data_IF_072951670917
#
_entry.id   IF_072951670917
#
_cell.length_a   1.000
_cell.length_b   1.000
_cell.length_c   1.000
_cell.angle_alpha   90.00
_cell.angle_beta   90.00
_cell.angle_gamma   90.00
#
_symmetry.space_group_name_H-M   'P 1'
#
loop_
_entity.id
_entity.type
_entity.pdbx_description
1 polymer ?
#
# COMPACT_ATOMS: atom_id res chain seq x y z
N UNK A 1 -18.99 -4.29 33.47
CA UNK A 1 -18.14 -3.37 33.17
C UNK A 1 -17.80 -4.27 31.95
N UNK A 2 -17.81 -2.84 31.08
CA UNK A 2 -17.65 -3.48 29.29
C UNK A 2 -16.02 -3.00 29.23
N UNK A 3 -14.90 -3.59 28.48
CA UNK A 3 -13.79 -3.83 27.56
C UNK A 3 -13.61 -2.82 26.06
N UNK A 4 -13.34 -2.56 26.04
CA UNK A 4 -12.88 -2.27 24.38
C UNK A 4 -11.73 -2.99 24.32
N UNK A 5 -11.57 -3.71 22.67
CA UNK A 5 -10.47 -4.25 22.00
C UNK A 5 -9.76 -3.64 21.18
N UNK A 6 -8.32 -3.21 21.14
CA UNK A 6 -8.01 -2.49 20.10
C UNK A 6 -6.89 -3.61 19.28
N UNK A 7 -7.23 -4.24 17.91
CA UNK A 7 -6.12 -5.27 17.52
C UNK A 7 -5.09 -4.31 16.50
N UNK A 8 -3.67 -4.15 17.03
CA UNK A 8 -2.85 -3.49 16.08
C UNK A 8 -1.92 -4.20 15.72
N UNK A 9 -2.39 -4.83 13.97
CA UNK A 9 -0.83 -5.41 13.30
C UNK A 9 0.00 -4.19 13.12
N UNK A 10 1.41 -4.76 13.48
CA UNK A 10 2.58 -4.01 12.67
C UNK A 10 3.61 -4.94 12.24
N UNK A 11 4.14 -4.40 11.40
CA UNK A 11 4.90 -5.20 10.04
C UNK A 11 6.05 -6.66 10.89
N UNK A 12 6.14 -6.71 12.21
CA UNK A 12 6.81 -7.84 12.98
C UNK A 12 5.95 -8.89 14.05
N UNK A 13 4.98 -7.78 14.51
CA UNK A 13 3.76 -8.58 15.19
C UNK A 13 2.61 -7.75 15.31
N UNK A 14 1.44 -8.49 16.03
CA UNK A 14 0.23 -8.11 16.32
C UNK A 14 0.41 -7.68 17.72
N UNK A 15 0.01 -6.67 18.28
CA UNK A 15 -0.32 -6.20 19.81
C UNK A 15 -1.74 -5.56 20.20
N UNK A 16 -2.25 -6.04 21.08
CA UNK A 16 -3.49 -5.81 21.53
C UNK A 16 -3.51 -4.79 22.71
N UNK A 17 -4.47 -3.65 22.82
CA UNK A 17 -4.80 -3.06 23.51
C UNK A 17 -6.24 -2.91 24.55
N UNK A 18 -6.25 -3.27 25.34
CA UNK A 18 -7.89 -3.10 26.39
C UNK A 18 -7.98 -1.85 26.58
N UNK A 19 -8.83 -1.47 26.48
CA UNK A 19 -9.73 0.23 27.47
C UNK A 19 -10.94 -0.46 27.80
N UNK A 20 -11.13 0.64 28.78
CA UNK A 20 -12.47 0.74 29.68
C UNK A 20 -13.30 1.13 28.40
N UNK A 21 -14.82 0.79 28.63
CA UNK A 21 -15.45 1.34 27.17
C UNK A 21 -16.12 2.84 27.42
N UNK A 22 -15.82 3.21 29.03
CA UNK A 22 -16.11 4.73 28.95
C UNK A 22 -15.13 5.44 28.54
N UNK A 23 -13.71 5.33 28.20
CA UNK A 23 -12.73 5.85 27.84
C UNK A 23 -12.91 6.33 26.16
N UNK A 24 -12.93 7.87 25.86
CA UNK A 24 -13.27 7.95 24.77
C UNK A 24 -11.29 7.75 24.21
N UNK A 25 -11.31 6.75 23.13
CA UNK A 25 -10.34 6.21 22.27
C UNK A 25 -9.94 6.73 20.67
N UNK A 26 -9.30 7.46 20.45
CA UNK A 26 -8.83 8.47 19.33
C UNK A 26 -8.18 7.98 18.57
N UNK A 27 -7.76 8.30 17.38
CA UNK A 27 -6.55 8.02 16.02
C UNK A 27 -5.22 8.71 16.91
N UNK A 28 -5.33 9.74 17.09
CA UNK A 28 -4.73 10.68 18.04
C UNK A 28 -4.24 10.07 19.26
N UNK A 29 -4.93 9.53 20.06
CA UNK A 29 -4.36 9.25 21.34
C UNK A 29 -3.25 7.75 21.26
N UNK A 30 -4.02 6.53 20.06
CA UNK A 30 -3.31 5.56 19.60
C UNK A 30 -2.26 5.85 19.20
N UNK A 31 -2.14 6.86 18.10
CA UNK A 31 -0.77 7.15 17.91
C UNK A 31 0.23 7.68 19.09
N UNK A 32 -0.22 8.46 20.04
CA UNK A 32 0.90 8.50 21.18
C UNK A 32 1.18 7.56 21.29
N UNK A 33 0.46 6.94 22.12
CA UNK A 33 0.66 5.49 22.84
C UNK A 33 1.35 4.51 21.97
N UNK A 34 1.43 4.13 20.79
CA UNK A 34 2.52 3.51 19.60
C UNK A 34 3.88 4.34 19.96
N UNK A 35 3.79 5.90 19.52
CA UNK A 35 4.76 6.48 19.87
C UNK A 35 5.68 6.60 20.91
N UNK A 36 5.11 6.56 22.20
CA UNK A 36 5.57 6.35 23.44
C UNK A 36 6.76 4.87 23.77
N UNK A 37 5.63 3.80 23.13
CA UNK A 37 6.17 2.48 23.61
C UNK A 37 7.18 2.30 22.86
N UNK A 38 7.19 2.88 21.22
CA UNK A 38 7.79 2.32 20.43
C UNK A 38 9.27 3.42 20.14
N UNK A 39 9.20 4.66 21.02
CA UNK A 39 10.11 5.79 20.77
C UNK A 39 10.21 6.20 18.86
N UNK A 40 9.27 6.30 19.01
CA UNK A 40 8.61 7.14 17.48
C UNK A 40 8.57 8.69 16.94
N UNK A 41 8.23 9.30 16.19
CA UNK A 41 7.54 10.48 16.20
C UNK A 41 6.82 10.10 15.23
N UNK A 42 5.27 10.88 16.03
CA UNK A 42 4.07 10.78 15.22
C UNK A 42 3.49 10.69 13.86
N UNK A 43 4.77 12.10 13.72
CA UNK A 43 4.64 12.44 12.10
C UNK A 43 5.08 11.17 11.01
N UNK A 44 5.89 10.20 11.30
CA UNK A 44 6.67 8.86 10.47
C UNK A 44 5.72 7.67 10.58
N UNK A 45 4.18 8.01 11.34
CA UNK A 45 3.56 6.72 11.57
C UNK A 45 1.83 6.86 10.94
N UNK A 46 1.63 5.98 10.27
CA UNK A 46 0.09 6.19 9.28
C UNK A 46 -0.82 5.12 9.74
N UNK A 47 -2.04 5.48 10.51
CA UNK A 47 -2.74 4.24 10.91
C UNK A 47 -3.68 3.92 10.01
N UNK A 48 -4.14 2.74 9.51
CA UNK A 48 -5.00 2.18 8.80
C UNK A 48 -6.21 1.06 9.08
N UNK A 49 -7.27 1.48 8.63
CA UNK A 49 -7.83 0.19 9.14
C UNK A 49 -7.93 -0.88 8.05
N UNK A 50 -8.59 -2.03 8.12
CA UNK A 50 -7.80 -3.54 7.74
C UNK A 50 -8.52 -3.49 5.91
N UNK A 51 -9.19 -2.41 5.80
CA UNK A 51 -9.37 -2.22 4.42
C UNK A 51 -8.90 -0.83 3.87
N UNK A 52 -7.76 -0.58 4.39
CA UNK A 52 -6.48 0.32 3.55
C UNK A 52 -7.05 2.07 3.81
N UNK A 53 -8.13 2.34 4.62
CA UNK A 53 -8.60 3.86 4.69
C UNK A 53 -7.35 3.69 5.96
N UNK A 54 -6.92 5.67 5.64
CA UNK A 54 -5.93 6.08 6.46
C UNK A 54 -7.10 6.57 7.73
N UNK A 55 -6.70 6.70 8.92
CA UNK A 55 -7.47 7.12 10.07
C UNK A 55 -6.83 8.36 10.27
N UNK A 56 -7.72 9.52 10.52
CA UNK A 56 -7.29 10.66 11.06
C UNK A 56 -7.38 10.84 12.63
N UNK A 57 -6.60 12.00 13.20
CA UNK A 57 -6.62 12.13 14.54
C UNK A 57 -7.46 12.20 15.66
N UNK A 58 -8.24 12.47 14.69
CA UNK A 58 -9.60 12.97 15.38
C UNK A 58 -10.51 11.87 15.42
N UNK A 59 -10.65 11.07 14.45
CA UNK A 59 -11.17 9.62 14.28
C UNK A 59 -11.20 9.34 16.00
N UNK A 60 -12.92 8.89 15.92
CA UNK A 60 -12.93 7.96 17.30
C UNK A 60 -13.16 6.55 16.96
N UNK A 61 -12.19 5.76 17.70
CA UNK A 61 -12.74 4.30 17.37
C UNK A 61 -13.74 3.70 18.02
N UNK A 62 -14.40 2.48 17.99
CA UNK A 62 -15.08 1.83 18.67
C UNK A 62 -16.95 2.86 18.97
N UNK A 63 -16.91 3.50 17.65
CA UNK A 63 -18.07 3.75 17.25
C UNK A 63 -19.26 2.94 17.47
N UNK A 64 -18.69 1.62 16.21
CA UNK A 64 -19.95 0.91 16.55
C UNK A 64 -19.93 -0.65 17.26
N UNK A 65 -18.77 -0.86 17.26
CA UNK A 65 -18.29 -1.96 17.74
C UNK A 65 -16.98 -1.92 19.42
N UNK A 66 -17.12 -2.63 19.70
CA UNK A 66 -16.17 -3.31 21.46
C UNK A 66 -14.94 -3.17 20.56
N UNK A 67 -14.85 -3.87 19.79
CA UNK A 67 -13.29 -4.72 18.98
C UNK A 67 -13.36 -3.83 18.00
N UNK A 68 -11.49 -3.42 17.35
CA UNK A 68 -11.18 -2.47 16.20
C UNK A 68 -9.74 -3.19 15.90
N UNK A 69 -9.92 -3.16 14.77
CA UNK A 69 -8.96 -4.07 13.86
C UNK A 69 -7.92 -2.29 13.48
N UNK A 70 -6.45 -2.07 13.46
CA UNK A 70 -5.78 -1.58 12.49
C UNK A 70 -4.66 -1.26 12.43
N UNK A 71 -3.88 -1.61 11.20
CA UNK A 71 -2.89 -1.58 10.52
C UNK A 71 -1.75 -0.40 10.38
N UNK A 72 -0.64 -0.67 11.26
CA UNK A 72 0.54 0.22 11.66
C UNK A 72 1.77 0.52 10.22
N UNK A 73 1.30 1.58 9.69
CA UNK A 73 2.50 2.02 8.21
C UNK A 73 3.42 2.84 8.78
N UNK A 74 4.95 2.61 8.40
CA UNK A 74 5.81 3.73 8.92
C UNK A 74 6.07 4.65 7.53
N UNK A 75 5.89 5.78 7.85
CA UNK A 75 6.22 6.42 6.45
C UNK A 75 7.78 6.73 6.48
N UNK A 76 8.29 6.12 5.12
CA UNK A 76 9.84 6.22 4.56
C UNK A 76 10.02 7.57 4.11
N UNK A 77 11.24 8.38 4.96
CA UNK A 77 11.83 9.50 4.86
C UNK A 77 12.25 9.71 3.25
N UNK A 78 12.04 9.64 2.05
CA UNK A 78 12.40 9.72 1.00
C UNK A 78 11.52 9.44 -0.32
N UNK A 79 11.77 9.98 -1.70
CA UNK A 79 10.90 10.09 -2.51
C UNK A 79 10.59 8.83 -3.15
N UNK A 80 9.11 8.82 -3.63
CA UNK A 80 8.44 7.74 -4.20
C UNK A 80 8.97 7.78 -6.00
N UNK A 81 9.97 8.34 -6.09
CA UNK A 81 10.66 8.18 -7.42
C UNK A 81 11.18 7.34 -8.11
N UNK A 82 11.59 6.48 -7.52
CA UNK A 82 12.51 5.53 -7.65
C UNK A 82 11.57 4.21 -9.33
N UNK A 83 9.95 4.16 -8.53
CA UNK A 83 9.24 3.21 -9.20
C UNK A 83 9.08 4.06 -10.84
N UNK A 84 8.52 5.31 -10.72
CA UNK A 84 7.96 6.39 -11.67
C UNK A 84 9.63 6.39 -13.06
N UNK A 85 10.71 6.79 -12.33
CA UNK A 85 11.90 6.32 -12.91
C UNK A 85 12.18 5.10 -13.38
N UNK A 86 11.78 4.46 -13.44
CA UNK A 86 12.04 2.56 -13.60
C UNK A 86 11.46 2.46 -14.86
N UNK A 87 10.11 3.13 -14.56
CA UNK A 87 8.77 3.14 -15.37
C UNK A 87 9.11 4.08 -16.60
N UNK A 88 9.92 5.24 -16.57
CA UNK A 88 10.07 6.35 -17.57
C UNK A 88 11.24 5.18 -18.51
N UNK A 89 12.74 4.73 -17.90
CA UNK A 89 13.60 4.29 -18.70
C UNK A 89 13.47 3.21 -19.16
N UNK A 90 12.31 2.36 -18.74
CA UNK A 90 11.97 1.04 -19.48
C UNK A 90 10.76 1.38 -20.58
N UNK A 91 10.11 2.28 -20.30
CA UNK A 91 9.06 3.38 -21.44
C UNK A 91 10.49 3.61 -22.91
N UNK A 92 11.20 4.52 -22.15
CA UNK A 92 12.24 5.02 -23.14
C UNK A 92 13.05 4.17 -23.90
N UNK A 93 13.78 2.69 -23.46
CA UNK A 93 14.22 1.71 -23.78
C UNK A 93 13.06 1.46 -24.54
N UNK A 94 12.09 0.49 -24.59
CA UNK A 94 10.92 0.13 -25.29
C UNK A 94 10.67 0.79 -26.44
N UNK A 95 10.67 2.30 -26.73
CA UNK A 95 10.44 3.02 -27.51
C UNK A 95 11.52 3.36 -28.28
N UNK A 96 12.93 3.29 -27.75
CA UNK A 96 14.07 3.70 -28.34
C UNK A 96 14.54 2.30 -29.39
N UNK A 97 14.12 1.03 -29.22
CA UNK A 97 14.56 -0.43 -29.44
C UNK A 97 13.77 -0.24 -31.16
N UNK A 98 14.02 -0.40 -32.13
CA UNK A 98 13.27 -0.78 -33.07
C UNK A 98 12.69 -2.29 -33.05
N UNK A 99 11.61 -2.51 -33.41
CA UNK A 99 11.04 -3.83 -33.65
C UNK A 99 11.79 -4.31 -34.57
N UNK A 100 12.30 -5.32 -34.50
CA UNK A 100 13.38 -6.27 -35.20
C UNK A 100 12.36 -7.80 -35.72
N UNK A 101 11.57 -8.16 -35.13
CA UNK A 101 10.28 -9.20 -35.45
C UNK A 101 9.33 -8.44 -35.99
N UNK A 102 9.11 -9.06 -37.16
CA UNK A 102 7.88 -8.85 -38.37
C UNK A 102 7.26 -10.04 -38.81
N UNK A 103 7.28 -10.82 -37.81
CA UNK A 103 6.54 -11.73 -38.41
C UNK A 103 4.89 -12.08 -38.02
N UNK A 104 4.82 -11.54 -36.89
CA UNK A 104 2.93 -11.11 -36.93
C UNK A 104 2.54 -9.73 -38.57
N UNK A 105 3.02 -9.58 -38.96
CA UNK A 105 2.69 -8.59 -40.09
C UNK A 105 2.07 -9.13 -40.79
N UNK A 106 1.52 -8.59 -41.88
CA UNK A 106 0.80 -9.20 -43.10
C UNK A 106 1.15 -8.93 -44.09
N UNK A 107 1.32 -9.44 -45.04
CA UNK A 107 1.35 -9.27 -46.77
C UNK A 107 0.15 -8.27 -47.05
N UNK A 108 0.12 -8.47 -48.20
CA UNK A 108 -0.47 -7.68 -49.25
C UNK A 108 -2.34 -8.34 -49.41
N UNK A 109 -1.58 -9.71 -49.49
CA UNK A 109 -2.69 -10.63 -49.78
C UNK A 109 -3.15 -11.48 -48.38
N UNK A 110 -2.73 -10.79 -47.00
CA UNK A 110 -3.31 -11.24 -46.05
C UNK A 110 -2.73 -12.00 -45.07
N UNK A 111 -1.22 -12.53 -45.93
CA UNK A 111 -0.98 -13.97 -45.22
C UNK A 111 0.09 -13.35 -44.19
N UNK A 112 0.43 -13.76 -43.06
CA UNK A 112 1.31 -13.84 -42.08
C UNK A 112 3.12 -13.82 -42.70
N UNK A 113 3.79 -12.67 -42.17
CA UNK A 113 5.34 -12.93 -42.96
C UNK A 113 6.19 -13.76 -42.87
N UNK A 114 5.42 -14.47 -41.48
CA UNK A 114 6.02 -15.72 -40.96
C UNK A 114 5.98 -17.08 -41.59
N UNK A 115 4.33 -16.86 -42.19
CA UNK A 115 4.16 -18.28 -43.04
C UNK A 115 4.31 -18.20 -44.80
N UNK A 116 5.00 -16.60 -44.80
CA UNK A 116 5.31 -16.82 -46.42
C UNK A 116 7.01 -16.63 -46.47
N UNK A 117 7.47 -16.51 -45.07
CA UNK A 117 9.21 -16.68 -45.11
C UNK A 117 9.23 -18.68 -44.59
N UNK A 118 8.57 -19.52 -44.23
CA UNK A 118 8.40 -20.81 -43.82
C UNK A 118 8.27 -21.35 -45.29
N UNK A 119 7.57 -20.91 -46.46
CA UNK A 119 7.11 -21.66 -47.69
C UNK A 119 8.54 -21.29 -48.68
N UNK A 120 9.17 -20.19 -48.33
CA UNK A 120 10.59 -20.12 -49.59
C UNK A 120 11.73 -21.36 -49.45
#
# INVERSE_FOLDING_TARGET
MGYQQLIVQLPTQTVCYDYSSSTLVTGSSVKQQLCDQYNLEASSLILANLGGRILLDNAQLFTTSNTEQLSVHLRLRGGKGGFGSLLRSQGGRMNSQKTTNFDACRDLQGRRLRDVEAQK
#
